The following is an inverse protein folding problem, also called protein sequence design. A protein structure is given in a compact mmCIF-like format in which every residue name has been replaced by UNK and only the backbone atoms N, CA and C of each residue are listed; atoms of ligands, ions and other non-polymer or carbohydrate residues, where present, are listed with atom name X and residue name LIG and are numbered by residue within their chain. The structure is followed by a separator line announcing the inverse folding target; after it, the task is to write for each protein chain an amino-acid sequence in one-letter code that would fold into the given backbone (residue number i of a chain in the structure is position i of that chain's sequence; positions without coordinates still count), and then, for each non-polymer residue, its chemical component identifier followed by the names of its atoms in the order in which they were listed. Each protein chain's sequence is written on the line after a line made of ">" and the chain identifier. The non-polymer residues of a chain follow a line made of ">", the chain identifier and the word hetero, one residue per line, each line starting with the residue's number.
data_IF_164979032513
#
_entry.id   IF_164979032513
#
_cell.length_a   1.000
_cell.length_b   1.000
_cell.length_c   1.000
_cell.angle_alpha   90.00
_cell.angle_beta   90.00
_cell.angle_gamma   90.00
#
_symmetry.space_group_name_H-M   'P 1'
#
loop_
_entity.id
_entity.type
_entity.pdbx_description
1 polymer ?
#
# COMPACT_ATOMS: atom_id res chain seq x y z
N UNK A 1 6.62 14.64 -9.19
CA UNK A 1 5.71 14.47 -8.21
C UNK A 1 4.31 15.23 -8.74
N UNK A 2 3.77 14.00 -8.12
CA UNK A 2 2.29 14.42 -8.60
C UNK A 2 1.71 13.70 -7.33
N UNK A 3 0.69 14.27 -6.70
CA UNK A 3 0.13 13.12 -5.89
C UNK A 3 -1.38 12.57 -5.96
N UNK A 4 -1.55 10.96 -5.40
CA UNK A 4 -2.92 10.21 -5.86
C UNK A 4 -3.29 10.59 -4.22
N UNK A 5 -4.39 10.25 -3.76
CA UNK A 5 -5.25 10.10 -2.72
C UNK A 5 -6.47 9.31 -3.47
N UNK A 6 -6.32 8.21 -2.25
CA UNK A 6 -7.60 7.62 -2.44
C UNK A 6 -8.19 6.90 -1.23
N UNK A 7 -9.23 6.76 -1.02
CA UNK A 7 -10.10 6.57 0.17
C UNK A 7 -11.11 5.05 0.18
N UNK A 8 -10.96 4.43 1.12
CA UNK A 8 -12.17 2.99 1.10
C UNK A 8 -12.75 2.94 2.58
N UNK A 9 -13.63 2.74 2.72
CA UNK A 9 -14.49 2.29 4.22
C UNK A 9 -14.62 0.55 4.00
N UNK A 10 -13.93 0.00 4.97
CA UNK A 10 -14.14 -1.65 5.33
C UNK A 10 -14.85 -1.67 6.52
N UNK A 11 -15.26 -3.00 6.56
CA UNK A 11 -16.82 -3.74 7.55
C UNK A 11 -15.51 -4.47 8.85
N UNK A 12 -14.48 -4.18 8.98
CA UNK A 12 -13.74 -4.73 9.75
C UNK A 12 -13.06 -4.03 10.85
N UNK A 13 -12.64 -4.34 12.04
CA UNK A 13 -11.95 -3.62 13.08
C UNK A 13 -11.04 -2.79 12.57
N UNK A 14 -10.42 -1.62 12.94
CA UNK A 14 -8.94 -1.13 12.94
C UNK A 14 -7.90 -1.67 12.93
N UNK A 15 -7.80 -2.81 14.14
CA UNK A 15 -6.93 -3.43 14.30
C UNK A 15 -6.80 -4.82 13.11
N UNK A 16 -7.57 -5.17 12.44
CA UNK A 16 -8.00 -5.96 11.70
C UNK A 16 -7.38 -5.87 10.13
N UNK A 17 -8.14 -4.68 10.09
CA UNK A 17 -7.64 -3.79 8.95
C UNK A 17 -6.10 -3.45 8.86
N UNK A 18 -5.39 -3.18 10.01
CA UNK A 18 -3.55 -2.44 9.95
C UNK A 18 -3.33 -4.08 10.06
N UNK A 19 -3.43 -5.04 10.92
CA UNK A 19 -2.67 -6.15 10.79
C UNK A 19 -2.98 -7.06 9.13
N UNK A 20 -3.96 -7.33 8.50
CA UNK A 20 -4.17 -7.36 7.42
C UNK A 20 -3.01 -6.47 5.85
N UNK A 21 -2.99 -5.31 6.25
CA UNK A 21 -2.43 -4.56 5.59
C UNK A 21 -0.72 -4.46 5.76
N UNK A 22 -0.31 -4.45 7.31
CA UNK A 22 0.93 -5.25 7.03
C UNK A 22 1.83 -6.60 6.84
N UNK A 23 1.01 -7.70 6.06
CA UNK A 23 0.78 -8.75 5.44
C UNK A 23 1.61 -8.34 4.42
N UNK A 24 2.41 -7.58 4.26
CA UNK A 24 3.30 -7.73 2.59
C UNK A 24 2.54 -8.75 1.71
N UNK A 25 3.24 -9.92 1.87
CA UNK A 25 3.46 -10.87 0.93
C UNK A 25 2.17 -11.18 0.84
N UNK A 26 0.98 -10.76 0.96
CA UNK A 26 -0.14 -11.46 0.50
C UNK A 26 -0.92 -10.11 -0.32
N UNK A 27 -0.05 -9.26 -0.58
CA UNK A 27 -0.71 -8.36 -1.40
C UNK A 27 -0.71 -9.00 -2.91
N UNK A 28 0.04 -9.84 -3.48
CA UNK A 28 -0.29 -10.12 -5.06
C UNK A 28 -1.90 -11.13 -5.12
N UNK A 29 -2.61 -11.29 -3.93
CA UNK A 29 -3.68 -11.81 -4.00
C UNK A 29 -4.91 -10.79 -4.26
N UNK A 30 -4.83 -9.15 -4.26
CA UNK A 30 -5.63 -8.43 -4.40
C UNK A 30 -5.09 -6.99 -4.69
N UNK A 31 -3.79 -7.08 -4.91
CA UNK A 31 -3.23 -6.06 -5.90
C UNK A 31 -2.85 -6.19 -7.03
N UNK A 32 -3.66 -6.12 -7.93
CA UNK A 32 -3.35 -5.63 -9.89
C UNK A 32 -1.93 -5.40 -9.98
N UNK A 33 -1.23 -6.50 -10.47
CA UNK A 33 0.31 -6.29 -11.35
C UNK A 33 1.09 -5.85 -10.05
N UNK A 34 1.14 -6.48 -8.98
CA UNK A 34 2.17 -7.15 -8.10
C UNK A 34 2.36 -8.24 -8.00
N UNK A 35 3.27 -8.83 -8.35
CA UNK A 35 3.98 -10.09 -8.66
C UNK A 35 4.23 -10.94 -7.40
N UNK A 36 4.82 -10.41 -6.70
CA UNK A 36 5.56 -10.98 -5.30
C UNK A 36 5.92 -9.99 -4.64
N UNK A 37 5.74 -9.79 -3.23
CA UNK A 37 6.87 -9.19 -2.76
C UNK A 37 7.50 -9.64 -1.62
N UNK A 38 8.76 -9.19 -0.83
CA UNK A 38 9.78 -10.24 -0.28
C UNK A 38 9.95 -8.95 1.14
N UNK A 39 9.27 -9.42 2.23
CA UNK A 39 10.00 -8.55 3.18
C UNK A 39 11.64 -9.31 3.87
N UNK A 40 12.24 -8.10 3.58
CA UNK A 40 14.03 -8.39 3.85
C UNK A 40 14.08 -8.50 5.49
N UNK A 41 13.14 -7.38 6.01
CA UNK A 41 14.00 -7.40 7.18
C UNK A 41 11.99 -6.28 7.93
N UNK A 42 12.50 -5.97 9.40
CA UNK A 42 11.79 -5.15 9.68
C UNK A 42 10.92 -3.94 9.22
N UNK A 43 11.52 -3.14 8.19
CA UNK A 43 11.70 -2.21 7.57
C UNK A 43 11.43 -1.69 6.02
N UNK A 44 12.41 -3.41 5.23
CA UNK A 44 12.41 -3.37 3.99
C UNK A 44 11.79 -3.99 3.25
N UNK A 45 11.51 -3.97 2.28
CA UNK A 45 10.36 -4.72 1.02
C UNK A 45 11.25 -4.75 -0.29
N UNK A 46 11.07 -5.73 -1.09
CA UNK A 46 11.37 -5.72 -2.36
C UNK A 46 10.31 -6.28 -3.24
N UNK A 47 10.03 -5.53 -4.16
CA UNK A 47 8.77 -5.41 -5.11
C UNK A 47 9.13 -5.87 -6.58
N UNK A 48 8.31 -6.67 -6.76
CA UNK A 48 8.13 -7.20 -8.20
C UNK A 48 6.96 -6.87 -9.02
N UNK A 49 6.73 -6.29 -9.68
CA UNK A 49 5.65 -5.58 -10.25
C UNK A 49 5.34 -5.81 -12.01
N UNK A 50 4.48 -6.40 -12.34
CA UNK A 50 4.25 -5.79 -14.09
C UNK A 50 3.11 -5.25 -14.72
N UNK A 51 3.39 -4.89 -15.14
CA UNK A 51 2.75 -3.49 -16.08
C UNK A 51 2.83 -3.47 -17.61
N UNK A 52 1.61 -3.86 -18.43
CA UNK A 52 2.14 -3.84 -20.15
C UNK A 52 2.94 -4.49 -20.57
N UNK A 53 3.01 -5.70 -20.00
CA UNK A 53 4.32 -6.56 -20.15
C UNK A 53 5.14 -6.52 -19.86
N UNK A 54 5.49 -5.24 -18.71
CA UNK A 54 7.51 -4.99 -18.59
C UNK A 54 7.21 -5.02 -17.03
N UNK A 55 8.23 -6.03 -16.87
CA UNK A 55 8.11 -6.76 -15.19
C UNK A 55 9.45 -5.43 -14.73
N UNK A 56 9.22 -4.77 -13.20
CA UNK A 56 9.72 -3.83 -12.58
C UNK A 56 10.20 -4.15 -11.24
N UNK A 57 11.53 -3.87 -10.53
CA UNK A 57 11.69 -4.39 -9.41
C UNK A 57 12.41 -3.40 -8.54
N UNK A 58 11.75 -3.04 -7.88
CA UNK A 58 12.62 -2.45 -6.58
C UNK A 58 12.49 -2.40 -5.48
N UNK A 59 13.25 -2.04 -4.31
CA UNK A 59 13.72 -2.06 -3.08
C UNK A 59 12.51 -0.76 -2.31
N UNK A 60 11.71 -0.76 -1.28
CA UNK A 60 11.02 -0.02 -0.12
C UNK A 60 11.48 0.02 0.90
N UNK A 61 11.45 1.24 1.41
CA UNK A 61 11.91 1.48 2.53
C UNK A 61 10.60 1.83 3.77
N UNK A 62 9.80 1.41 4.85
CA UNK A 62 9.52 1.89 5.82
C UNK A 62 9.60 2.88 6.50
N UNK A 63 9.56 3.71 6.39
CA UNK A 63 9.82 4.92 7.21
C UNK A 63 9.12 5.22 8.43
N UNK A 64 7.78 5.07 8.41
CA UNK A 64 7.10 5.27 9.83
C UNK A 64 6.05 4.19 9.81
N UNK A 65 5.78 3.53 11.01
CA UNK A 65 4.59 2.66 11.18
C UNK A 65 4.14 3.08 12.93
N UNK A 66 3.21 3.07 13.12
CA UNK A 66 2.36 2.40 13.91
C UNK A 66 0.71 1.78 14.03
N UNK A 67 1.01 0.98 15.10
CA UNK A 67 -0.19 -0.39 14.61
C UNK A 67 -1.31 0.34 15.15
N UNK A 68 -2.37 0.89 13.82
CA UNK A 68 -3.54 0.95 13.43
C UNK A 68 -3.93 2.46 13.60
N UNK A 69 -3.05 2.96 12.94
CA UNK A 69 -3.01 4.50 12.83
C UNK A 69 -2.01 4.41 11.61
N UNK A 70 -1.43 4.26 11.02
CA UNK A 70 -0.15 4.36 9.89
C UNK A 70 0.80 3.65 9.49
N UNK A 71 1.10 3.49 7.86
CA UNK A 71 2.18 3.04 7.77
C UNK A 71 2.69 3.80 6.36
N UNK A 72 3.93 4.32 6.69
CA UNK A 72 4.56 5.14 5.68
C UNK A 72 5.81 4.39 5.29
N UNK A 73 6.23 4.98 3.55
CA UNK A 73 7.30 4.47 2.95
C UNK A 73 7.78 5.32 2.00
N UNK A 74 9.25 5.01 1.59
CA UNK A 74 9.81 5.50 0.01
C UNK A 74 10.33 4.27 -0.35
N UNK A 75 10.81 4.78 -1.70
CA UNK A 75 11.19 3.70 -2.72
C UNK A 75 12.69 3.93 -2.30
N UNK A 76 13.95 2.98 -2.53
CA UNK A 76 15.26 3.44 -2.18
C UNK A 76 15.60 3.05 -3.95
N UNK A 77 14.98 2.48 -4.59
CA UNK A 77 15.56 2.55 -6.19
C UNK A 77 14.38 2.04 -6.80
N UNK A 78 14.70 2.19 -8.07
CA UNK A 78 13.05 2.34 -9.32
C UNK A 78 12.87 3.67 -9.66
N UNK A 79 11.58 3.79 -9.80
CA UNK A 79 10.66 5.18 -9.92
C UNK A 79 10.39 5.69 -8.64
N UNK A 80 11.02 6.86 -8.80
CA UNK A 80 11.08 7.64 -7.31
C UNK A 80 9.17 7.82 -6.86
N UNK A 81 8.91 7.04 -5.84
CA UNK A 81 7.93 7.50 -5.06
C UNK A 81 7.57 7.29 -3.50
N UNK A 82 6.72 7.62 -2.71
CA UNK A 82 6.76 7.51 -1.16
C UNK A 82 4.75 7.52 -1.53
N UNK A 83 5.25 7.37 -0.28
CA UNK A 83 2.99 7.50 0.22
C UNK A 83 3.28 6.88 1.81
N UNK A 84 1.98 6.89 2.37
CA UNK A 84 1.48 6.82 3.71
C UNK A 84 -0.11 6.61 3.32
N UNK A 85 -0.21 4.98 4.32
CA UNK A 85 -1.60 4.50 4.06
C UNK A 85 -2.08 4.88 6.16
N UNK A 86 -3.36 5.66 5.71
CA UNK A 86 -3.65 5.76 7.41
C UNK A 86 -5.07 4.93 7.48
N UNK A 87 -5.33 4.89 8.80
CA UNK A 87 -6.38 3.74 9.28
C UNK A 87 -6.99 4.50 10.19
N UNK A 88 -8.17 5.15 9.85
CA UNK A 88 -9.38 5.88 10.58
C UNK A 88 -10.20 4.88 11.14
N UNK A 89 -10.51 4.55 12.77
CA UNK A 89 -11.58 3.85 13.08
C UNK A 89 -13.22 4.68 12.70
N UNK A 90 -13.95 4.29 12.31
CA UNK A 90 -15.23 4.81 12.33
C UNK A 90 -15.68 4.52 13.69
N UNK A 91 -16.36 3.39 13.50
CA UNK A 91 -16.82 2.82 14.72
C UNK A 91 -16.23 1.50 15.18
N UNK A 92 -17.23 0.56 16.14
CA UNK A 92 -16.41 -1.10 16.38
C UNK A 92 -16.01 -2.14 15.71
N UNK A 93 -16.70 -1.69 14.56
CA UNK A 93 -16.71 -2.80 13.15
C UNK A 93 -16.05 -2.21 11.74
N UNK A 94 -16.18 -0.69 11.58
CA UNK A 94 -15.94 -0.25 10.31
C UNK A 94 -14.54 0.80 10.50
N UNK A 95 -13.54 0.85 9.42
CA UNK A 95 -12.10 1.43 9.31
C UNK A 95 -12.15 2.13 8.28
N UNK A 96 -11.55 3.68 7.87
CA UNK A 96 -11.66 4.26 6.65
C UNK A 96 -9.77 4.10 6.61
N UNK A 97 -9.85 3.48 5.52
CA UNK A 97 -8.13 3.42 4.85
C UNK A 97 -8.18 4.27 3.94
N UNK A 98 -7.04 5.47 4.17
CA UNK A 98 -6.92 5.84 2.88
C UNK A 98 -5.51 5.85 2.58
N UNK A 99 -4.86 6.29 1.35
CA UNK A 99 -3.88 5.85 0.81
C UNK A 99 -3.48 7.25 0.17
N UNK A 100 -2.30 8.03 0.54
CA UNK A 100 -1.57 9.35 -0.10
C UNK A 100 -0.41 8.45 -0.53
N UNK A 101 -0.08 9.49 -1.49
CA UNK A 101 1.09 8.46 -2.58
C UNK A 101 1.90 10.07 -3.08
N UNK A 102 2.50 10.13 -3.19
CA UNK A 102 3.78 11.03 -4.06
C UNK A 102 4.43 10.20 -5.14
N UNK A 103 4.52 10.30 -6.46
CA UNK A 103 5.11 9.73 -7.29
C UNK A 103 5.08 9.83 -8.66
N UNK A 104 6.61 9.68 -9.37
CA UNK A 104 6.90 10.29 -10.13
C UNK A 104 6.51 9.85 -11.56
N UNK A 105 5.68 10.20 -12.15
CA UNK A 105 4.37 9.37 -13.37
C UNK A 105 5.62 9.52 -14.92
N UNK A 106 6.40 10.08 -14.92
CA UNK A 106 7.07 9.29 -15.81
C UNK A 106 8.40 7.76 -15.72
N UNK A 107 8.56 7.65 -14.41
CA UNK A 107 9.12 6.26 -13.90
C UNK A 107 7.89 5.53 -13.87
N UNK A 108 6.76 5.62 -14.00
CA UNK A 108 6.09 4.35 -13.66
C UNK A 108 5.28 4.23 -15.16
N UNK A 109 4.73 4.51 -15.97
CA UNK A 109 4.25 4.26 -17.12
C UNK A 109 5.25 4.68 -18.31
N UNK A 110 5.52 3.73 -19.23
CA UNK A 110 6.02 4.20 -20.62
C UNK A 110 5.13 4.32 -21.99
N UNK A 111 4.88 5.98 -22.39
CA UNK A 111 4.02 6.10 -24.01
C UNK A 111 2.41 6.17 -23.36
N UNK A 112 1.79 6.47 -22.26
CA UNK A 112 0.73 6.98 -21.76
C UNK A 112 0.35 8.45 -22.03
N UNK A 113 -0.85 9.61 -22.65
CA UNK A 113 -0.62 10.80 -22.88
C UNK A 113 -1.29 10.96 -21.86
N UNK A 114 -1.84 10.30 -20.70
CA UNK A 114 -2.98 10.76 -19.39
C UNK A 114 -2.11 9.60 -18.22
N UNK A 115 -1.03 9.79 -17.71
CA UNK A 115 -0.26 8.25 -16.89
C UNK A 115 -1.13 8.70 -15.59
N UNK A 116 -1.08 9.89 -15.23
CA UNK A 116 -2.18 10.38 -13.74
C UNK A 116 -3.02 9.60 -13.77
N UNK A 117 -4.28 9.72 -14.52
CA UNK A 117 -5.12 9.18 -14.23
C UNK A 117 -5.62 7.52 -14.50
N UNK A 118 -4.05 6.95 -15.39
CA UNK A 118 -3.86 5.58 -15.15
C UNK A 118 -3.60 5.45 -13.84
N UNK A 119 -2.96 5.58 -13.22
CA UNK A 119 -2.12 5.22 -11.81
C UNK A 119 -3.09 5.71 -10.96
N UNK A 120 -4.13 6.78 -10.63
CA UNK A 120 -5.06 7.28 -9.80
C UNK A 120 -6.41 5.87 -9.77
N UNK A 121 -6.44 5.57 -10.87
CA UNK A 121 -7.94 4.71 -11.28
C UNK A 121 -7.29 2.86 -10.74
N UNK A 122 -5.63 2.97 -10.71
CA UNK A 122 -4.66 1.69 -10.12
C UNK A 122 -4.77 1.67 -8.44
N UNK A 123 -4.90 2.98 -7.92
CA UNK A 123 -4.78 3.07 -6.71
C UNK A 123 -6.02 2.83 -6.00
N UNK A 124 -7.17 3.46 -6.47
CA UNK A 124 -8.53 3.33 -6.07
C UNK A 124 -8.46 2.04 -6.50
N UNK A 125 -8.16 0.76 -7.33
CA UNK A 125 -8.48 -0.37 -7.43
C UNK A 125 -8.37 -1.25 -7.05
N UNK A 126 -7.03 -0.69 -6.38
CA UNK A 126 -6.27 -1.61 -5.08
C UNK A 126 -6.87 -1.47 -3.82
N UNK A 127 -7.23 -0.22 -3.72
CA UNK A 127 -7.71 -0.41 -2.52
C UNK A 127 -9.57 -0.47 -2.65
N UNK A 128 -9.54 -1.17 -3.34
CA UNK A 128 -11.33 -1.53 -3.29
C UNK A 128 -10.94 -3.06 -3.45
N UNK A 129 -10.09 -3.53 -3.65
CA UNK A 129 -9.69 -5.33 -3.90
C UNK A 129 -9.48 -5.25 -2.04
N UNK A 130 -8.51 -4.59 -2.08
CA UNK A 130 -7.84 -4.56 -0.66
C UNK A 130 -9.53 -5.12 0.64
N UNK A 131 -10.17 -3.43 0.23
CA UNK A 131 -11.94 -3.99 0.98
C UNK A 131 -12.12 -5.56 1.02
N UNK A 132 -12.19 -5.57 -0.32
CA UNK A 132 -13.26 -7.07 -0.59
C UNK A 132 -12.66 -8.28 -0.11
N UNK A 133 -11.32 -8.15 -0.14
CA UNK A 133 -10.40 -9.31 0.38
C UNK A 133 -10.16 -9.40 1.72
N UNK A 134 -10.44 -8.31 2.32
CA UNK A 134 -10.45 -8.80 3.85
C UNK A 134 -11.62 -8.54 4.59
N UNK A 135 -12.60 -8.03 3.98
CA UNK A 135 -14.08 -8.68 4.21
C UNK A 135 -14.63 -9.74 3.64
N UNK A 136 -14.40 -10.23 2.93
CA UNK A 136 -14.85 -11.43 2.64
C UNK A 136 -14.32 -12.96 3.73
N UNK A 137 -13.04 -12.44 4.32
CA UNK A 137 -12.46 -13.08 5.40
C UNK A 137 -12.87 -12.77 6.60
N UNK A 138 -13.10 -11.80 6.95
CA UNK A 138 -13.61 -11.21 8.08
C UNK A 138 -12.10 -11.35 9.27
N UNK A 139 -11.23 -11.51 9.20
CA UNK A 139 -10.08 -11.68 10.15
C UNK A 139 -8.73 -11.62 9.05
N UNK A 140 -7.75 -10.61 9.64
CA UNK A 140 -6.43 -10.71 8.87
C UNK A 140 -5.81 -12.08 8.80
N UNK A 141 -4.61 -12.37 8.04
CA UNK A 141 -4.22 -13.51 8.01
C UNK A 141 -2.76 -13.86 8.67
N UNK A 142 -2.67 -12.51 9.39
CA UNK A 142 -1.22 -12.45 10.34
C UNK A 142 -1.46 -10.49 11.06
N UNK A 143 -0.23 -10.53 12.07
CA UNK A 143 -0.75 -9.27 12.55
C UNK A 143 0.70 -8.59 13.19
N UNK A 144 1.40 -8.62 12.55
CA UNK A 144 2.77 -7.56 12.49
C UNK A 144 2.31 -6.42 13.29
N UNK A 145 2.77 -5.75 14.61
CA UNK A 145 2.41 -4.74 14.84
C UNK A 145 3.90 -4.32 15.43
N UNK A 146 4.82 -4.06 15.14
CA UNK A 146 6.24 -3.60 15.32
C UNK A 146 6.05 -2.13 15.26
N UNK A 147 6.34 -0.98 15.63
CA UNK A 147 6.51 0.32 15.93
C UNK A 147 8.15 1.01 15.18
N UNK A 148 7.81 1.74 14.55
CA UNK A 148 8.79 2.57 13.49
C UNK A 148 8.51 4.05 13.34
N UNK A 149 9.68 4.66 14.41
CA UNK A 149 9.39 5.78 14.40
C UNK A 149 9.90 6.50 13.53
N UNK A 150 9.36 7.92 13.31
CA UNK A 150 9.43 8.64 11.96
C UNK A 150 11.17 8.92 12.28
N UNK A 151 11.73 9.41 10.98
CA UNK A 151 13.05 9.77 10.79
C UNK A 151 13.50 11.26 11.85
N UNK A 152 13.95 11.35 12.49
CA UNK A 152 14.37 12.49 13.35
C UNK A 152 13.13 12.92 14.66
N UNK A 153 12.66 12.14 15.03
CA UNK A 153 11.95 12.22 16.13
C UNK A 153 12.40 11.70 17.60
#
# INVERSE_FOLDING_TARGET
>A
MSTITEIVDVEVPVSTAYNQWTQFEEFPKFMEGVEEIRQLDATRTHWVTRFGGVTREFDATITEQHPDERVAWTSDSGPDHAGVITFHRLDDSHTRVTAQMDIDPEGFAENVADKLGVLDRRVKGDLKRFKEFIEQRGRETGGWRGDVARPGQ
#
